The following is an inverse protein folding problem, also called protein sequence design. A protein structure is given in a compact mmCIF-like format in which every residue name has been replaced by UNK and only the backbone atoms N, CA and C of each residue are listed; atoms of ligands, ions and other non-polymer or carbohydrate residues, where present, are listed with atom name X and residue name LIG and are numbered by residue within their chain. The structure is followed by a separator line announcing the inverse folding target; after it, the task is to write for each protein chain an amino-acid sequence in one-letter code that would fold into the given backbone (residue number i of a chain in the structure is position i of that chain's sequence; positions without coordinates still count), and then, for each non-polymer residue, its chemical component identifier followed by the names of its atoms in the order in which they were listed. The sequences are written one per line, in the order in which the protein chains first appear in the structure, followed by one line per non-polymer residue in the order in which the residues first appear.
data_IF_307070445401
#
_entry.id   IF_307070445401
#
_cell.length_a   1.000
_cell.length_b   1.000
_cell.length_c   1.000
_cell.angle_alpha   90.00
_cell.angle_beta   90.00
_cell.angle_gamma   90.00
#
_symmetry.space_group_name_H-M   'P 1'
#
loop_
_entity.id
_entity.type
_entity.pdbx_description
1 polymer ?
#
# COMPACT_ATOMS: atom_id res chain seq x y z
N UNK A 1 -5.39 -0.65 12.43
CA UNK A 1 -5.94 0.52 11.78
C UNK A 1 -6.47 1.44 12.47
N UNK A 2 -6.22 2.70 11.99
CA UNK A 2 -7.24 3.48 12.74
C UNK A 2 -8.51 3.87 12.02
N UNK A 3 -9.28 4.28 12.54
CA UNK A 3 -10.34 4.48 12.79
C UNK A 3 -10.75 6.57 13.30
N UNK A 4 -10.40 6.89 11.60
CA UNK A 4 -11.22 8.08 12.05
C UNK A 4 -12.47 8.44 11.25
N UNK A 5 -13.75 8.72 12.15
CA UNK A 5 -14.81 8.55 11.51
C UNK A 5 -15.65 10.50 12.58
N UNK A 6 -16.05 11.13 11.93
CA UNK A 6 -16.75 11.88 12.44
C UNK A 6 -17.64 12.38 11.35
N UNK A 7 -18.40 11.99 10.11
CA UNK A 7 -19.33 12.15 9.53
C UNK A 7 -20.29 11.18 9.04
N UNK A 8 -21.33 11.50 9.45
CA UNK A 8 -22.40 10.92 9.83
C UNK A 8 -22.79 10.02 9.24
N UNK A 9 -23.62 8.54 9.98
CA UNK A 9 -24.01 7.59 9.55
C UNK A 9 -24.47 7.36 8.19
N UNK A 10 -24.38 7.25 7.46
CA UNK A 10 -25.15 7.11 6.01
C UNK A 10 -25.40 5.82 6.10
N UNK A 11 -26.91 6.24 7.13
CA UNK A 11 -28.09 4.78 6.85
C UNK A 11 -28.51 4.65 5.36
N UNK A 12 -28.38 3.32 4.89
CA UNK A 12 -28.69 2.81 3.78
C UNK A 12 -30.30 2.56 4.22
N UNK A 13 -31.13 3.72 3.58
CA UNK A 13 -32.65 3.63 3.57
C UNK A 13 -32.96 2.07 3.05
N UNK A 14 -33.74 1.55 3.76
CA UNK A 14 -34.32 -0.20 3.45
C UNK A 14 -35.17 0.65 2.26
N UNK A 15 -35.51 -0.10 1.09
CA UNK A 15 -36.44 -0.52 0.00
C UNK A 15 -36.68 -2.12 0.08
N UNK A 16 -38.07 -2.40 0.27
CA UNK A 16 -38.76 -3.82 0.57
C UNK A 16 -38.21 -4.90 -0.69
N UNK A 17 -37.45 -5.99 -0.33
CA UNK A 17 -37.08 -6.97 -1.62
C UNK A 17 -36.15 -7.18 -1.02
N UNK A 18 -35.85 -8.82 -1.46
CA UNK A 18 -34.37 -9.41 -0.70
C UNK A 18 -33.26 -8.94 -2.08
N UNK A 19 -32.91 -7.41 -1.77
CA UNK A 19 -32.32 -6.83 -2.79
C UNK A 19 -30.83 -7.31 -2.40
N UNK A 20 -30.00 -7.80 -2.93
CA UNK A 20 -28.46 -8.05 -3.14
C UNK A 20 -27.89 -6.85 -3.11
N UNK A 21 -27.26 -6.29 -2.18
CA UNK A 21 -26.61 -5.30 -1.86
C UNK A 21 -25.08 -5.25 -3.40
N UNK A 22 -25.35 -4.55 -4.19
CA UNK A 22 -23.83 -4.03 -5.23
C UNK A 22 -22.72 -3.21 -4.41
N UNK A 23 -21.80 -3.66 -4.36
CA UNK A 23 -20.50 -3.11 -3.71
C UNK A 23 -19.72 -2.70 -4.80
N UNK A 24 -19.35 -1.59 -5.50
CA UNK A 24 -18.03 -1.21 -6.14
C UNK A 24 -17.00 -1.20 -5.58
N UNK A 25 -15.89 -1.63 -6.55
CA UNK A 25 -14.67 -1.82 -5.98
C UNK A 25 -13.47 -0.89 -6.75
N UNK A 26 -13.66 0.07 -6.75
CA UNK A 26 -12.53 1.16 -7.56
C UNK A 26 -11.23 0.84 -7.28
N UNK A 27 -10.42 0.01 -8.17
CA UNK A 27 -8.51 -0.30 -8.35
C UNK A 27 -8.23 0.31 -9.38
N UNK A 28 -6.65 0.85 -8.75
CA UNK A 28 -6.26 1.37 -9.88
C UNK A 28 -5.63 0.79 -10.58
N UNK A 29 -5.50 0.73 -11.91
CA UNK A 29 -4.84 -0.19 -12.97
C UNK A 29 -3.08 -0.45 -12.54
N UNK A 30 -2.37 1.30 -12.17
CA UNK A 30 -1.59 0.85 -11.76
C UNK A 30 -0.91 0.03 -10.81
N UNK A 31 -1.54 0.01 -9.93
CA UNK A 31 -1.29 -1.49 -8.74
C UNK A 31 -1.40 -2.09 -9.41
N UNK A 32 -0.56 -3.84 -8.42
CA UNK A 32 -0.25 -4.54 -9.35
C UNK A 32 -1.32 -5.72 -8.78
N UNK A 33 -1.50 -6.58 -9.79
CA UNK A 33 -2.63 -7.55 -9.40
C UNK A 33 -2.80 -8.65 -8.06
N UNK A 34 -1.60 -8.99 -7.76
CA UNK A 34 -1.06 -9.69 -6.36
C UNK A 34 -2.32 -8.87 -5.22
N UNK A 35 -1.82 -7.42 -5.55
CA UNK A 35 -2.46 -6.52 -3.96
C UNK A 35 -3.73 -6.64 -4.09
N UNK A 36 -4.43 -6.53 -5.28
CA UNK A 36 -5.84 -6.87 -5.48
C UNK A 36 -6.51 -8.23 -4.92
N UNK A 37 -6.10 -9.48 -5.40
CA UNK A 37 -6.29 -10.25 -4.21
C UNK A 37 -5.85 -10.59 -3.00
N UNK A 38 -5.26 -10.04 -2.30
CA UNK A 38 -5.29 -10.37 -1.22
C UNK A 38 -6.52 -9.04 -0.81
N UNK A 39 -6.30 -8.25 -1.30
CA UNK A 39 -7.60 -7.15 -0.96
C UNK A 39 -9.24 -7.89 -0.90
N UNK A 40 -9.46 -8.68 -1.94
CA UNK A 40 -10.61 -8.77 -2.34
C UNK A 40 -10.92 -10.77 -1.58
N UNK A 41 -9.85 -11.29 -1.14
CA UNK A 41 -9.88 -12.09 -0.16
C UNK A 41 -10.22 -11.34 1.05
N UNK A 42 -9.91 -10.68 1.50
CA UNK A 42 -10.36 -9.93 3.09
C UNK A 42 -11.92 -9.77 3.16
N UNK A 43 -12.19 -8.43 1.70
CA UNK A 43 -13.39 -8.52 1.76
C UNK A 43 -14.90 -9.38 1.54
N UNK A 44 -14.17 -11.28 0.54
CA UNK A 44 -15.02 -12.04 0.14
C UNK A 44 -15.15 -12.90 2.14
N UNK A 45 -14.38 -12.87 2.88
CA UNK A 45 -13.92 -13.69 3.70
C UNK A 45 -15.06 -13.12 5.28
N UNK A 46 -15.10 -11.60 4.74
CA UNK A 46 -16.41 -10.89 5.50
C UNK A 46 -17.58 -10.76 4.81
N UNK A 47 -17.78 -10.65 3.64
CA UNK A 47 -19.25 -10.88 2.98
C UNK A 47 -20.00 -12.68 3.33
N UNK A 48 -19.20 -13.18 3.31
CA UNK A 48 -19.12 -14.55 3.61
C UNK A 48 -20.17 -15.02 5.32
N UNK A 49 -19.46 -13.86 6.04
CA UNK A 49 -20.25 -13.68 7.19
C UNK A 49 -22.03 -13.22 7.22
N UNK A 50 -22.14 -12.37 6.20
CA UNK A 50 -23.02 -11.57 6.27
C UNK A 50 -24.21 -12.53 5.78
N UNK A 51 -25.59 -12.49 6.44
CA UNK A 51 -26.90 -13.02 6.09
C UNK A 51 -27.25 -12.05 4.53
N UNK A 52 -26.88 -10.82 4.55
CA UNK A 52 -27.29 -10.23 3.17
C UNK A 52 -26.65 -10.73 2.32
N UNK A 53 -27.54 -10.86 1.05
CA UNK A 53 -26.81 -10.85 -0.51
C UNK A 53 -25.83 -9.61 -0.71
N UNK A 54 -24.64 -9.97 -0.85
CA UNK A 54 -23.19 -9.06 -1.62
C UNK A 54 -22.70 -9.12 -2.68
N UNK A 55 -23.06 -7.94 -3.96
CA UNK A 55 -22.38 -8.63 -5.26
C UNK A 55 -21.39 -7.59 -5.28
N UNK A 56 -19.64 -8.08 -5.19
CA UNK A 56 -18.95 -7.44 -5.62
C UNK A 56 -18.50 -7.15 -6.57
N UNK A 57 -17.94 -5.82 -7.33
CA UNK A 57 -17.77 -5.50 -8.59
C UNK A 57 -16.76 -4.36 -8.66
N UNK A 58 -15.91 -5.51 -9.79
CA UNK A 58 -14.81 -4.13 -9.78
C UNK A 58 -14.55 -3.09 -10.74
N UNK A 59 -14.17 -2.45 -10.82
CA UNK A 59 -14.54 -1.11 -11.90
C UNK A 59 -12.70 -0.70 -11.73
N UNK A 60 -11.98 -1.40 -12.19
CA UNK A 60 -10.53 -0.77 -13.21
C UNK A 60 -10.30 0.58 -12.96
N UNK A 61 -9.65 1.65 -12.88
CA UNK A 61 -9.49 2.79 -13.47
C UNK A 61 -7.90 3.24 -13.73
N UNK A 62 -7.92 4.55 -13.88
CA UNK A 62 -6.22 4.84 -14.05
C UNK A 62 -6.34 5.61 -13.18
N UNK A 63 -4.73 5.84 -12.23
CA UNK A 63 -4.81 6.90 -11.49
C UNK A 63 -4.58 8.70 -12.22
N UNK A 64 -5.36 9.19 -11.78
CA UNK A 64 -5.94 10.92 -11.97
C UNK A 64 -6.74 10.99 -12.70
N UNK A 65 -7.32 9.83 -13.27
CA UNK A 65 -8.53 9.47 -13.74
C UNK A 65 -9.83 9.29 -13.17
N UNK A 66 -9.66 8.82 -12.44
CA UNK A 66 -11.15 8.75 -11.04
C UNK A 66 -12.48 9.20 -11.69
N UNK A 67 -12.03 10.40 -12.12
CA UNK A 67 -13.59 11.47 -11.86
C UNK A 67 -13.85 11.13 -13.41
N UNK A 68 -13.47 9.98 -14.33
CA UNK A 68 -13.86 9.62 -15.52
C UNK A 68 -14.80 8.20 -15.42
N UNK A 69 -14.87 7.96 -14.31
CA UNK A 69 -15.60 6.66 -13.59
C UNK A 69 -16.98 6.88 -13.63
N UNK A 70 -18.06 6.82 -14.99
CA UNK A 70 -19.55 7.06 -15.02
C UNK A 70 -19.77 6.11 -13.86
N UNK A 71 -19.52 4.65 -13.64
CA UNK A 71 -20.10 3.95 -12.50
C UNK A 71 -20.14 4.80 -11.07
N UNK A 72 -19.32 5.29 -10.65
CA UNK A 72 -18.87 6.22 -9.53
C UNK A 72 -19.45 7.80 -9.36
N UNK A 73 -19.42 8.30 -10.70
CA UNK A 73 -20.21 9.22 -10.69
C UNK A 73 -21.45 9.38 -10.92
N UNK A 74 -22.07 8.67 -11.73
CA UNK A 74 -23.97 8.16 -11.79
C UNK A 74 -23.98 7.68 -10.58
N UNK A 75 -23.29 6.62 -10.01
CA UNK A 75 -23.62 5.92 -9.10
C UNK A 75 -25.12 5.12 -9.22
N UNK A 76 -25.50 4.78 -10.42
CA UNK A 76 -26.33 4.13 -11.08
C UNK A 76 -25.99 2.63 -10.79
N UNK A 77 -24.74 2.05 -11.00
CA UNK A 77 -24.81 0.57 -11.10
C UNK A 77 -24.65 0.19 -9.60
N UNK A 78 -24.61 0.93 -9.17
CA UNK A 78 -23.96 0.31 -7.50
C UNK A 78 -24.22 1.02 -6.08
N UNK A 79 -24.54 0.02 -5.01
CA UNK A 79 -24.94 0.80 -3.97
C UNK A 79 -24.14 2.07 -3.23
N UNK A 80 -22.92 0.92 -2.91
CA UNK A 80 -21.29 1.47 -2.12
C UNK A 80 -20.51 1.60 -2.95
N UNK A 81 -18.99 2.37 -2.39
CA UNK A 81 -18.21 2.09 -3.54
C UNK A 81 -17.44 1.87 -2.01
N UNK A 82 -16.25 1.04 -2.58
CA UNK A 82 -14.76 1.29 -1.95
C UNK A 82 -13.10 1.50 -2.72
N UNK A 83 -12.91 2.59 -2.79
CA UNK A 83 -12.25 3.25 -4.09
C UNK A 83 -10.49 2.94 -3.20
N UNK A 84 -9.61 2.23 -3.94
CA UNK A 84 -8.51 1.88 -3.62
C UNK A 84 -7.52 2.61 -4.16
N UNK A 85 -6.48 2.86 -3.53
CA UNK A 85 -5.55 3.37 -4.46
C UNK A 85 -5.45 4.62 -4.93
N UNK A 86 -6.13 5.95 -4.62
CA UNK A 86 -6.34 6.78 -5.01
C UNK A 86 -5.55 7.31 -4.90
N UNK A 87 -4.83 8.18 -6.03
CA UNK A 87 -3.77 9.24 -5.88
C UNK A 87 -4.08 10.73 -5.48
N UNK A 88 -3.16 11.90 -5.51
CA UNK A 88 -3.41 13.40 -5.31
C UNK A 88 -4.37 13.78 -5.81
N UNK A 89 -4.57 13.60 -7.12
CA UNK A 89 -5.78 13.88 -7.99
C UNK A 89 -6.73 13.83 -7.63
N UNK A 90 -6.92 12.26 -7.54
CA UNK A 90 -8.21 11.79 -7.35
C UNK A 90 -8.72 11.77 -5.76
N UNK A 91 -7.89 12.46 -4.81
CA UNK A 91 -8.33 12.81 -3.88
C UNK A 91 -8.68 13.94 -3.52
N UNK A 92 -8.00 15.13 -4.77
CA UNK A 92 -8.81 16.82 -4.83
C UNK A 92 -9.86 16.54 -5.25
N UNK A 93 -10.38 15.20 -6.46
CA UNK A 93 -11.61 15.36 -7.10
C UNK A 93 -12.82 14.94 -6.36
N UNK A 94 -12.49 13.72 -5.32
CA UNK A 94 -13.55 13.29 -4.13
C UNK A 94 -14.04 14.77 -2.90
N UNK A 95 -12.47 15.27 -2.90
CA UNK A 95 -12.86 16.46 -2.21
C UNK A 95 -13.98 17.79 -2.48
N UNK A 96 -13.82 17.57 -3.99
CA UNK A 96 -14.74 18.99 -4.64
C UNK A 96 -15.94 18.45 -4.99
N UNK A 97 -16.28 16.98 -5.14
CA UNK A 97 -17.36 16.62 -5.18
C UNK A 97 -18.39 15.63 -4.68
N UNK A 98 -19.64 15.72 -4.49
CA UNK A 98 -20.32 14.73 -3.80
C UNK A 98 -20.77 14.38 -4.72
N UNK A 99 -20.61 12.60 -4.37
CA UNK A 99 -20.87 11.53 -4.90
C UNK A 99 -22.19 11.51 -4.50
N UNK A 100 -22.91 9.92 -5.37
CA UNK A 100 -24.36 9.98 -5.18
C UNK A 100 -24.81 8.92 -4.39
N UNK A 101 -23.59 8.00 -3.80
CA UNK A 101 -23.04 6.92 -3.43
C UNK A 101 -22.67 6.84 -1.98
N UNK A 102 -22.55 6.07 -0.94
CA UNK A 102 -21.71 6.09 0.34
C UNK A 102 -20.45 5.44 -0.46
N UNK A 103 -18.76 6.09 0.13
CA UNK A 103 -18.06 5.32 -0.26
C UNK A 103 -16.90 5.53 1.32
N UNK A 104 -16.13 4.64 0.68
CA UNK A 104 -14.88 4.13 1.81
C UNK A 104 -13.69 4.31 1.12
N UNK A 105 -12.71 4.74 1.59
CA UNK A 105 -11.19 4.96 1.10
C UNK A 105 -9.84 3.99 1.67
N UNK A 106 -9.77 3.61 0.99
CA UNK A 106 -8.49 1.96 1.33
C UNK A 106 -7.65 2.78 1.46
N UNK A 107 -6.74 2.81 2.22
CA UNK A 107 -5.50 3.24 3.14
C UNK A 107 -5.08 4.90 1.86
N UNK A 108 -6.32 5.52 2.41
CA UNK A 108 -6.09 6.89 1.69
C UNK A 108 -7.36 7.80 2.99
N UNK A 109 -6.84 9.27 3.19
CA UNK A 109 -7.32 10.33 4.11
C UNK A 109 -7.95 11.33 2.98
N UNK A 110 -9.21 11.68 3.13
CA UNK A 110 -9.96 12.68 2.35
C UNK A 110 -11.03 13.24 3.41
N UNK A 111 -11.36 14.36 3.57
CA UNK A 111 -12.27 15.32 4.27
C UNK A 111 -13.56 14.69 3.72
N UNK A 112 -14.58 14.13 4.24
CA UNK A 112 -16.12 13.36 3.90
C UNK A 112 -16.37 12.61 4.05
N UNK A 113 -15.42 11.48 3.91
CA UNK A 113 -15.20 10.21 3.26
C UNK A 113 -15.11 9.22 4.60
N UNK A 114 -15.25 8.17 4.98
CA UNK A 114 -15.30 7.22 6.36
C UNK A 114 -13.99 6.69 5.13
N UNK A 115 -12.73 6.48 6.14
CA UNK A 115 -11.51 5.46 5.28
C UNK A 115 -10.25 4.52 6.22
N UNK A 116 -9.88 3.57 5.89
CA UNK A 116 -9.40 2.39 6.87
C UNK A 116 -7.92 2.53 6.25
N UNK A 117 -7.20 2.78 7.14
CA UNK A 117 -5.76 3.72 7.40
C UNK A 117 -5.02 2.58 8.34
N UNK A 118 -4.04 2.42 7.85
CA UNK A 118 -2.97 2.05 8.37
C UNK A 118 -1.54 3.03 8.87
N UNK A 119 -1.05 3.13 10.10
CA UNK A 119 -0.12 4.04 10.46
C UNK A 119 1.42 4.07 9.69
N UNK A 120 1.60 4.63 8.47
CA UNK A 120 2.68 4.65 7.83
C UNK A 120 3.39 5.21 8.76
N UNK A 121 3.60 6.54 9.28
CA UNK A 121 4.85 6.53 10.21
C UNK A 121 5.28 5.51 11.02
N UNK A 122 4.37 4.95 11.76
CA UNK A 122 4.99 3.38 12.59
C UNK A 122 5.48 2.23 11.69
N UNK A 123 5.01 2.34 10.47
CA UNK A 123 5.74 1.49 9.12
C UNK A 123 7.16 1.70 9.02
N UNK A 124 7.21 2.98 8.51
CA UNK A 124 8.93 3.58 8.81
C UNK A 124 9.79 3.34 9.67
N UNK A 125 9.38 3.98 11.19
CA UNK A 125 9.89 3.71 12.43
C UNK A 125 10.20 2.31 12.65
N UNK A 126 9.35 1.09 12.41
CA UNK A 126 9.25 -0.12 12.63
C UNK A 126 10.43 -1.09 11.96
N UNK A 127 10.86 -0.30 10.17
CA UNK A 127 12.03 -0.43 9.31
C UNK A 127 13.12 -0.39 9.74
N UNK A 128 13.53 1.20 10.23
CA UNK A 128 14.72 1.84 10.60
C UNK A 128 14.96 1.26 12.27
N UNK A 129 14.03 1.10 12.89
CA UNK A 129 14.16 0.21 14.21
C UNK A 129 14.88 -0.97 14.33
N UNK A 130 14.32 -2.19 13.23
CA UNK A 130 14.78 -3.38 13.06
C UNK A 130 16.16 -3.80 12.62
N UNK A 131 16.94 -2.30 11.51
CA UNK A 131 17.84 -2.20 10.87
C UNK A 131 18.86 -1.60 11.95
N UNK A 132 18.61 -0.49 13.40
CA UNK A 132 19.00 -0.35 14.26
C UNK A 132 19.85 -1.68 14.86
N UNK A 133 18.58 -2.63 15.57
CA UNK A 133 18.75 -3.58 16.63
C UNK A 133 19.83 -4.32 15.91
N UNK A 134 19.73 -4.53 14.58
CA UNK A 134 21.10 -5.28 13.53
C UNK A 134 21.91 -4.95 13.79
N UNK A 135 22.29 -3.74 14.09
CA UNK A 135 23.90 -3.24 14.17
C UNK A 135 24.30 -2.44 12.89
N UNK A 136 23.27 -2.06 12.25
CA UNK A 136 23.41 -1.48 10.96
C UNK A 136 24.01 0.25 11.17
N UNK A 137 24.78 0.71 10.53
CA UNK A 137 25.04 2.01 10.58
C UNK A 137 24.44 3.00 9.77
N UNK A 138 24.34 1.93 8.76
CA UNK A 138 23.96 3.26 6.81
C UNK A 138 22.86 2.22 6.75
N UNK A 139 22.02 3.45 6.10
CA UNK A 139 20.94 2.64 5.42
C UNK A 139 20.25 3.22 4.34
N UNK A 140 20.48 2.77 2.92
CA UNK A 140 19.70 3.59 1.73
C UNK A 140 17.90 3.01 1.55
N UNK A 141 17.50 3.99 0.74
CA UNK A 141 15.79 4.32 0.64
C UNK A 141 16.01 3.47 -1.02
N UNK A 142 14.81 2.24 -1.43
CA UNK A 142 14.45 2.37 -2.73
C UNK A 142 13.00 2.55 -2.63
N UNK A 143 12.72 3.73 -3.41
CA UNK A 143 11.20 3.76 -3.46
C UNK A 143 10.36 4.52 -4.40
N UNK A 144 9.52 4.51 -5.11
CA UNK A 144 8.63 5.16 -6.40
C UNK A 144 8.79 6.52 -6.01
N UNK A 145 8.20 7.65 -6.67
CA UNK A 145 7.97 8.66 -6.49
C UNK A 145 6.51 8.75 -5.57
N UNK A 146 6.78 9.32 -4.67
CA UNK A 146 5.35 9.20 -3.63
C UNK A 146 3.94 9.74 -4.71
N UNK A 147 2.65 8.82 -4.86
CA UNK A 147 1.36 9.09 -4.87
C UNK A 147 0.15 9.33 -4.10
N UNK A 148 0.86 9.38 -2.76
CA UNK A 148 -0.03 10.19 -1.85
C UNK A 148 0.79 9.83 0.03
N UNK A 149 0.07 10.36 0.63
CA UNK A 149 0.43 11.28 1.93
C UNK A 149 0.99 9.86 2.92
N UNK A 150 0.97 8.86 2.47
CA UNK A 150 1.18 7.84 3.44
C UNK A 150 2.39 7.07 3.21
N UNK A 151 2.90 7.39 1.55
CA UNK A 151 4.27 6.87 1.30
C UNK A 151 5.24 8.05 1.44
N UNK A 152 4.87 9.19 2.17
CA UNK A 152 5.87 10.30 2.10
C UNK A 152 6.04 10.30 4.11
N UNK A 153 4.95 9.81 4.86
CA UNK A 153 4.70 9.99 6.38
C UNK A 153 5.90 8.24 6.38
N UNK A 154 5.48 7.15 5.72
CA UNK A 154 6.30 5.83 6.09
C UNK A 154 7.96 6.56 5.89
N UNK A 155 8.46 7.56 4.74
CA UNK A 155 9.49 7.35 4.71
C UNK A 155 10.14 8.44 5.85
N UNK A 156 9.30 9.60 6.04
CA UNK A 156 9.10 9.97 7.36
C UNK A 156 9.67 9.58 8.88
N UNK A 157 8.81 8.45 9.11
CA UNK A 157 8.81 8.05 10.16
C UNK A 157 10.46 6.92 9.92
N UNK A 158 10.78 6.67 8.70
CA UNK A 158 12.20 5.69 8.77
C UNK A 158 13.05 6.62 8.97
N UNK A 159 13.22 7.91 9.02
CA UNK A 159 14.21 8.78 9.19
C UNK A 159 14.17 9.14 10.70
N UNK A 160 13.09 9.82 11.12
CA UNK A 160 12.76 9.84 12.47
C UNK A 160 13.53 9.13 13.38
N UNK A 161 13.12 7.95 13.23
CA UNK A 161 13.24 6.72 14.20
C UNK A 161 14.51 6.34 13.55
N UNK A 162 15.39 6.08 12.74
CA UNK A 162 16.93 5.86 12.02
C UNK A 162 17.50 6.60 12.84
N UNK A 163 17.55 8.24 12.36
CA UNK A 163 17.95 9.17 13.39
C UNK A 163 18.54 9.15 14.62
N UNK A 164 17.15 8.69 15.30
CA UNK A 164 16.90 8.56 16.83
C UNK A 164 17.91 7.62 17.14
N UNK A 165 18.19 6.57 16.14
CA UNK A 165 19.04 5.25 16.51
C UNK A 165 20.62 5.14 16.35
N UNK A 166 21.15 6.48 15.55
CA UNK A 166 22.04 6.87 14.89
C UNK A 166 22.21 6.02 13.59
N UNK A 167 21.34 5.65 12.94
CA UNK A 167 21.25 4.79 11.27
C UNK A 167 21.66 6.35 10.83
N UNK A 168 22.56 6.60 9.48
CA UNK A 168 23.10 7.44 8.66
C UNK A 168 21.93 6.72 7.50
N UNK A 169 21.17 7.87 7.09
CA UNK A 169 19.82 7.54 5.79
C UNK A 169 21.11 8.44 4.60
N UNK A 170 21.20 7.42 3.95
CA UNK A 170 21.89 7.58 2.80
C UNK A 170 20.56 8.97 1.56
N UNK A 171 21.16 9.60 0.57
CA UNK A 171 19.70 10.06 -0.05
C UNK A 171 19.35 9.05 -0.87
N UNK A 172 18.00 9.37 -0.98
CA UNK A 172 16.92 8.80 -1.51
C UNK A 172 16.68 9.15 -3.19
N UNK A 173 16.93 7.96 -3.59
CA UNK A 173 16.61 8.08 -5.10
C UNK A 173 15.30 7.36 -5.42
N UNK A 174 14.52 8.06 -6.34
CA UNK A 174 13.27 7.16 -6.46
C UNK A 174 13.70 6.02 -8.12
N UNK A 175 12.81 5.32 -7.91
CA UNK A 175 12.76 3.88 -9.01
C UNK A 175 11.18 4.09 -9.67
N UNK A 176 10.99 2.95 -10.45
CA UNK A 176 9.74 2.66 -10.62
C UNK A 176 9.31 1.30 -9.89
N UNK A 177 8.28 1.17 -9.37
CA UNK A 177 7.65 0.50 -8.17
C UNK A 177 7.18 -1.03 -9.27
N UNK A 178 8.96 -2.05 -9.41
CA UNK A 178 8.51 -2.63 -10.05
C UNK A 178 10.16 -4.10 -9.79
N UNK A 179 9.87 -5.09 -9.91
CA UNK A 179 11.46 -5.83 -9.78
C UNK A 179 12.36 -4.88 -10.86
N UNK A 180 11.99 -4.94 -12.40
CA UNK A 180 13.06 -4.30 -12.62
C UNK A 180 13.27 -3.34 -12.33
N UNK A 181 12.95 -2.27 -11.85
CA UNK A 181 13.12 -0.49 -11.13
C UNK A 181 13.97 -1.00 -10.34
N UNK A 182 13.48 -2.17 -9.09
CA UNK A 182 14.43 -2.49 -8.08
C UNK A 182 15.36 -2.81 -8.40
N UNK A 183 16.02 -3.74 -9.87
CA UNK A 183 17.15 -4.36 -10.37
C UNK A 183 17.86 -3.67 -11.00
N UNK A 184 17.44 -2.21 -11.80
CA UNK A 184 18.08 -1.45 -12.57
C UNK A 184 18.60 -0.24 -11.39
N UNK A 185 17.75 0.17 -10.51
CA UNK A 185 18.40 1.14 -9.81
C UNK A 185 19.43 0.56 -8.71
N UNK A 186 19.31 -0.42 -8.33
CA UNK A 186 20.54 -1.41 -7.24
C UNK A 186 21.63 -1.06 -8.46
N UNK A 187 22.23 -1.97 -9.53
CA UNK A 187 22.57 -1.82 -10.82
C UNK A 187 23.41 -1.01 -11.16
N UNK A 188 22.51 0.20 -10.60
CA UNK A 188 23.41 1.58 -11.22
C UNK A 188 23.88 1.91 -9.86
N UNK A 189 23.27 1.82 -8.98
CA UNK A 189 23.99 2.39 -8.09
C UNK A 189 26.15 1.41 -7.52
N UNK A 190 25.43 0.51 -7.39
CA UNK A 190 26.47 -0.29 -7.68
C UNK A 190 27.56 -0.45 -8.57
N UNK A 191 27.38 0.25 -10.05
CA UNK A 191 28.32 0.95 -10.45
C UNK A 191 29.14 2.22 -10.53
N UNK A 192 28.19 2.81 -9.92
CA UNK A 192 28.43 4.15 -9.56
C UNK A 192 28.69 5.22 -8.30
N UNK A 193 27.54 4.67 -7.57
CA UNK A 193 28.04 5.27 -6.03
C UNK A 193 28.66 4.29 -5.02
N UNK A 194 28.22 3.06 -5.27
CA UNK A 194 28.53 2.01 -4.00
C UNK A 194 29.37 0.72 -4.21
N UNK A 195 30.57 1.55 -4.99
CA UNK A 195 31.77 1.05 -5.70
C UNK A 195 32.94 0.91 -4.36
N UNK A 196 32.79 2.07 -3.30
CA UNK A 196 33.64 1.70 -2.22
C UNK A 196 33.03 0.97 -0.78
N UNK A 197 32.18 1.08 -0.80
CA UNK A 197 31.27 1.08 0.24
C UNK A 197 29.76 1.04 -0.15
N UNK A 198 29.22 -0.29 0.61
CA UNK A 198 27.93 -0.44 0.20
C UNK A 198 27.02 -0.16 1.57
N UNK A 199 25.88 0.63 1.45
CA UNK A 199 24.61 1.05 2.86
C UNK A 199 24.85 -1.25 3.81
N UNK A 200 24.59 -1.01 4.96
CA UNK A 200 24.47 -1.92 5.90
C UNK A 200 23.04 -2.28 5.08
N UNK A 201 22.17 -1.20 4.92
CA UNK A 201 20.90 -1.89 5.15
C UNK A 201 20.06 -1.31 3.65
N UNK A 202 18.85 -1.37 3.22
CA UNK A 202 18.52 -1.00 2.30
C UNK A 202 16.80 -1.20 2.73
N UNK A 203 15.98 0.00 3.08
CA UNK A 203 14.98 -0.27 3.22
C UNK A 203 13.89 -0.28 1.68
N UNK A 204 13.01 -0.80 1.13
CA UNK A 204 12.47 -0.94 -0.03
C UNK A 204 11.24 -0.67 -0.04
N UNK A 205 10.18 0.26 -0.70
CA UNK A 205 8.99 0.75 -0.67
C UNK A 205 8.23 -0.13 -0.79
N UNK A 206 8.40 -1.59 -1.80
CA UNK A 206 7.58 -2.82 -1.80
C UNK A 206 8.57 -4.15 -2.04
N UNK A 207 7.47 -5.25 -2.05
CA UNK A 207 8.24 -6.50 -2.03
C UNK A 207 9.22 -6.36 -3.83
N UNK A 208 8.01 -5.92 -4.30
CA UNK A 208 8.90 -5.90 -5.42
C UNK A 208 10.09 -5.65 -6.04
N UNK A 209 10.03 -3.79 -5.55
CA UNK A 209 11.18 -3.41 -5.18
C UNK A 209 12.53 -4.40 -4.74
N UNK A 210 12.18 -5.07 -3.66
CA UNK A 210 13.22 -5.59 -3.03
C UNK A 210 13.88 -6.75 -4.00
N UNK A 211 12.60 -7.75 -4.40
CA UNK A 211 13.13 -8.59 -5.25
C UNK A 211 13.88 -8.18 -6.26
N UNK A 212 13.79 -7.17 -6.79
CA UNK A 212 14.81 -6.19 -8.21
C UNK A 212 16.14 -6.40 -7.55
N UNK A 213 15.83 -5.58 -6.37
CA UNK A 213 17.18 -5.39 -5.55
C UNK A 213 18.25 -6.59 -5.04
N UNK A 214 17.42 -7.25 -4.28
CA UNK A 214 18.04 -8.31 -3.77
C UNK A 214 18.83 -9.80 -5.25
N UNK A 215 18.30 -9.56 -6.44
CA UNK A 215 18.58 -9.93 -7.60
C UNK A 215 19.53 -9.20 -8.19
N UNK A 216 19.94 -8.26 -7.91
CA UNK A 216 21.09 -7.12 -8.45
C UNK A 216 21.65 -7.26 -7.63
N UNK A 217 21.74 -7.40 -6.23
CA UNK A 217 22.75 -7.80 -5.60
C UNK A 217 23.79 -9.24 -5.12
N UNK A 218 22.86 -10.06 -5.54
CA UNK A 218 23.15 -11.52 -5.79
C UNK A 218 24.24 -11.90 -7.39
N UNK A 219 23.80 -10.89 -8.12
CA UNK A 219 24.29 -11.06 -9.57
C UNK A 219 25.59 -10.74 -9.73
N UNK A 220 25.74 -9.68 -9.12
CA UNK A 220 27.24 -8.64 -8.57
C UNK A 220 27.96 -9.30 -7.29
N UNK A 221 27.55 -10.87 -7.08
CA UNK A 221 28.35 -11.23 -5.43
C UNK A 221 28.22 -11.10 -4.35
N UNK A 222 27.20 -10.21 -4.26
CA UNK A 222 27.16 -9.96 -2.39
C UNK A 222 26.23 -11.06 -2.21
N UNK A 223 26.25 -11.88 -1.15
CA UNK A 223 25.82 -12.92 -0.39
C UNK A 223 25.89 -13.54 0.41
N UNK A 224 25.20 -13.62 1.23
CA UNK A 224 25.77 -14.46 2.54
C UNK A 224 25.42 -12.81 3.95
N UNK A 225 26.64 -13.19 4.27
CA UNK A 225 27.23 -11.79 5.29
C UNK A 225 27.22 -10.79 4.51
N UNK A 226 27.60 -10.90 3.15
CA UNK A 226 28.05 -9.61 2.33
C UNK A 226 26.85 -8.82 1.58
N UNK A 227 25.68 -9.20 1.55
CA UNK A 227 24.77 -9.01 1.36
C UNK A 227 24.16 -8.16 2.67
N UNK A 228 23.62 -6.87 1.83
CA UNK A 228 22.90 -5.55 2.78
C UNK A 228 21.66 -6.21 3.25
N UNK A 229 21.34 -5.86 4.44
CA UNK A 229 20.41 -6.10 5.26
C UNK A 229 18.95 -5.71 4.14
N UNK A 230 17.73 -6.27 4.04
CA UNK A 230 16.53 -5.79 3.28
C UNK A 230 15.99 -6.01 4.27
N UNK A 231 14.64 -4.85 4.11
CA UNK A 231 13.56 -4.72 4.26
C UNK A 231 12.39 -4.28 3.72
N UNK A 232 11.42 -4.77 3.34
CA UNK A 232 10.23 -3.85 2.13
C UNK A 232 9.27 -3.53 3.31
N UNK A 233 8.18 -3.00 2.04
CA UNK A 233 6.80 -2.47 2.87
C UNK A 233 6.34 -4.18 2.08
N UNK A 234 5.74 -5.13 2.83
CA UNK A 234 4.95 -6.07 2.21
C UNK A 234 3.77 -6.03 1.70
N UNK A 235 3.76 -5.93 0.48
CA UNK A 235 2.24 -5.78 -0.17
C UNK A 235 2.39 -6.63 -1.26
N UNK A 236 3.48 -7.17 -1.21
CA UNK A 236 3.12 -8.73 -2.60
C UNK A 236 2.69 -10.21 -1.77
N UNK A 237 2.63 -10.67 -2.04
CA UNK A 237 2.32 -11.80 -2.28
C UNK A 237 3.53 -12.73 -0.91
N UNK A 238 3.00 -13.19 0.12
CA UNK A 238 3.52 -13.46 1.43
C UNK A 238 4.59 -14.81 0.92
N UNK A 239 4.26 -15.64 -0.11
CA UNK A 239 4.84 -16.81 -0.25
C UNK A 239 6.34 -16.20 -1.06
N UNK A 240 5.94 -15.16 -2.22
CA UNK A 240 7.05 -14.84 -2.70
C UNK A 240 8.02 -14.37 -2.00
N UNK A 241 7.84 -13.38 -0.66
CA UNK A 241 9.08 -12.75 -0.09
C UNK A 241 9.21 -14.10 1.10
N UNK A 242 8.75 -15.18 1.92
CA UNK A 242 8.96 -15.91 2.16
C UNK A 242 9.82 -16.79 1.55
N UNK A 243 9.91 -17.42 0.21
CA UNK A 243 10.43 -18.63 -0.23
C UNK A 243 11.79 -18.01 -1.37
N UNK A 244 11.66 -16.61 -1.14
CA UNK A 244 12.96 -15.85 -1.63
C UNK A 244 14.69 -16.17 -1.06
N UNK A 245 15.44 -17.03 -2.10
CA UNK A 245 16.81 -16.80 -1.16
C UNK A 245 17.92 -15.52 -1.28
N UNK A 246 18.19 -15.13 0.27
CA UNK A 246 17.84 -15.14 1.19
C UNK A 246 15.89 -14.95 1.31
N UNK A 247 15.17 -15.21 2.43
CA UNK A 247 13.89 -14.51 2.72
C UNK A 247 13.82 -13.42 2.93
N UNK A 248 12.69 -12.67 2.27
CA UNK A 248 12.51 -11.37 2.56
C UNK A 248 12.17 -10.91 3.83
N UNK A 249 12.69 -10.50 4.45
CA UNK A 249 12.21 -9.31 5.72
C UNK A 249 11.28 -7.90 5.72
N UNK A 250 9.68 -8.04 5.65
CA UNK A 250 8.98 -6.95 5.25
C UNK A 250 8.57 -6.50 7.03
N UNK A 251 8.10 -5.08 6.58
CA UNK A 251 7.01 -4.55 7.70
C UNK A 251 5.82 -4.70 7.02
N UNK A 252 4.82 -5.52 7.29
CA UNK A 252 3.27 -6.36 7.02
C UNK A 252 2.35 -5.34 6.67
N UNK A 253 2.15 -5.48 5.44
CA UNK A 253 0.75 -4.54 5.25
C UNK A 253 -0.48 -5.00 5.62
N UNK A 254 -1.43 -5.18 6.43
CA UNK A 254 -2.52 -5.86 6.71
C UNK A 254 -3.65 -5.74 5.99
N UNK A 255 -3.98 -6.04 4.54
CA UNK A 255 -4.83 -5.71 3.20
C UNK A 255 -6.17 -6.46 3.61
N UNK A 256 -5.82 -7.50 3.89
CA UNK A 256 -7.17 -8.49 4.58
C UNK A 256 -7.89 -7.75 5.56
N UNK A 257 -7.15 -7.64 6.52
CA UNK A 257 -7.84 -6.85 7.73
C UNK A 257 -8.81 -5.29 7.47
N UNK A 258 -7.53 -4.78 6.35
CA UNK A 258 -8.42 -3.29 6.12
C UNK A 258 -9.00 -3.34 5.19
N UNK A 259 -9.23 -5.13 4.55
CA UNK A 259 -10.47 -5.00 3.41
C UNK A 259 -11.49 -5.49 4.43
N UNK A 260 -11.82 -6.33 5.17
CA UNK A 260 -12.62 -6.43 6.16
C UNK A 260 -13.26 -5.15 6.55
N UNK A 261 -12.63 -3.99 7.38
CA UNK A 261 -12.88 -3.31 7.93
C UNK A 261 -13.61 -2.24 6.82
N UNK A 262 -13.35 -2.26 5.61
CA UNK A 262 -13.95 -1.23 4.50
C UNK A 262 -15.29 -1.93 4.21
N UNK A 263 -15.42 -3.40 4.15
CA UNK A 263 -16.66 -3.51 4.16
C UNK A 263 -17.63 -3.53 4.97
N UNK A 264 -17.06 -3.81 6.34
CA UNK A 264 -17.97 -3.57 7.17
C UNK A 264 -18.35 -2.24 7.27
N UNK A 265 -17.46 -0.97 7.14
CA UNK A 265 -18.28 0.31 6.90
C UNK A 265 -19.39 0.09 6.11
N UNK A 266 -18.96 -0.12 4.73
CA UNK A 266 -20.10 -0.33 3.98
C UNK A 266 -21.56 -0.93 4.66
N UNK A 267 -21.62 -1.96 5.10
CA UNK A 267 -22.31 -2.83 5.73
C UNK A 267 -23.10 -2.23 7.07
N UNK A 268 -22.40 -1.13 7.69
CA UNK A 268 -23.10 0.00 8.42
C UNK A 268 -23.11 -0.82 9.81
N UNK A 269 -21.83 -1.64 10.23
CA UNK A 269 -21.35 -2.46 11.02
C UNK A 269 -20.23 -2.24 11.72
#
# INVERSE_FOLDING_TARGET
AQRRGDAGTACLRGGSGANELVVAMFWAQDFRASMMFRFWDGLRAEIEKTARPVRLVIYPYVNDLLKESEALTSGADCHAAIICNASYADLQFLEDTQLPIPVVLYNRVCNGYCSVNVDDLKMGALAARAFADQGCRTAAVLTSSPVFEGMENRMHGFRLEGEHHGLTILANRYCENSIRGGYEAVSHRLRHEWKQQLPDAVFCGSSAIAHGALRAFCEAGYIGEKLPRLIAVGNGPEESDAFSIPSLSVVYLPMEDMARECIQLVLGQ
#
